data_IF_436600115761
#
_entry.id   IF_436600115761
#
_cell.length_a   1.000
_cell.length_b   1.000
_cell.length_c   1.000
_cell.angle_alpha   90.00
_cell.angle_beta   90.00
_cell.angle_gamma   90.00
#
_symmetry.space_group_name_H-M   'P 1'
#
loop_
_entity.id
_entity.type
_entity.pdbx_description
1 polymer ?
#
# COMPACT_ATOMS: atom_id res chain seq x y z
N UNK A 1 9.95 -9.65 -20.46
CA UNK A 1 9.32 -9.25 -18.73
C UNK A 1 8.23 -8.25 -18.65
N UNK A 2 8.14 -7.42 -19.10
CA UNK A 2 7.23 -6.42 -18.93
C UNK A 2 5.77 -6.48 -18.67
N UNK A 3 5.36 -7.36 -20.00
CA UNK A 3 3.75 -7.12 -19.95
C UNK A 3 3.37 -8.38 -19.27
N UNK A 4 4.06 -9.24 -18.56
CA UNK A 4 3.56 -10.19 -17.53
C UNK A 4 3.12 -8.98 -16.13
N UNK A 5 4.18 -8.67 -15.73
CA UNK A 5 4.30 -7.84 -14.49
C UNK A 5 3.16 -6.77 -14.43
N UNK A 6 2.90 -5.62 -15.55
CA UNK A 6 1.84 -5.00 -15.80
C UNK A 6 0.44 -5.60 -15.32
N UNK A 7 0.42 -6.68 -16.52
CA UNK A 7 -1.04 -7.59 -16.63
C UNK A 7 -1.41 -7.92 -14.73
N UNK A 8 -0.04 -8.49 -14.11
CA UNK A 8 -0.40 -9.10 -12.85
C UNK A 8 -1.03 -7.66 -11.69
N UNK A 9 -0.44 -6.80 -11.83
CA UNK A 9 -0.79 -5.65 -11.25
C UNK A 9 -2.02 -5.37 -11.32
N UNK A 10 -3.01 -5.04 -12.65
CA UNK A 10 -3.94 -4.69 -13.09
C UNK A 10 -5.02 -5.39 -12.61
N UNK A 11 -5.04 -6.48 -12.59
CA UNK A 11 -5.68 -7.81 -12.13
C UNK A 11 -5.57 -8.05 -10.28
N UNK A 12 -4.79 -7.30 -9.65
CA UNK A 12 -4.38 -7.09 -8.15
C UNK A 12 -5.26 -5.29 -7.73
N UNK A 13 -5.22 -5.58 -8.74
CA UNK A 13 -6.67 -3.43 -8.52
C UNK A 13 -7.32 -4.27 -8.73
N UNK A 14 -8.00 -5.00 -10.03
CA UNK A 14 -9.48 -5.20 -10.11
C UNK A 14 -9.44 -6.31 -8.44
N UNK A 15 -8.96 -6.71 -8.12
CA UNK A 15 -9.64 -7.55 -6.93
C UNK A 15 -9.53 -7.00 -5.80
N UNK A 16 -9.14 -5.70 -5.76
CA UNK A 16 -9.19 -4.78 -4.48
C UNK A 16 -10.49 -4.00 -5.01
N UNK A 17 -10.97 -3.60 -6.02
CA UNK A 17 -12.16 -3.44 -6.26
C UNK A 17 -13.35 -3.88 -5.55
N UNK A 18 -13.11 -5.13 -6.36
CA UNK A 18 -14.32 -6.05 -5.82
C UNK A 18 -14.39 -6.56 -4.26
N UNK A 19 -13.17 -6.22 -4.23
CA UNK A 19 -13.35 -6.60 -2.18
C UNK A 19 -13.32 -5.14 -1.20
N UNK A 20 -13.47 -4.13 -2.30
CA UNK A 20 -14.16 -2.76 -1.34
C UNK A 20 -15.76 -2.76 -2.32
N UNK A 21 -16.55 -3.27 -2.75
CA UNK A 21 -17.57 -3.29 -2.96
C UNK A 21 -18.36 -3.94 -2.22
N UNK A 22 -19.69 -2.35 -1.61
CA UNK A 22 -20.61 -2.34 -0.57
C UNK A 22 -21.14 -3.51 -0.23
N UNK A 23 -21.65 -4.06 -1.43
CA UNK A 23 -22.88 -5.26 -1.78
C UNK A 23 -22.15 -6.47 -1.59
N UNK A 24 -21.06 -7.11 -1.55
CA UNK A 24 -20.11 -8.37 -2.52
C UNK A 24 -18.87 -8.21 -1.77
N UNK A 25 -18.44 -7.08 -1.28
CA UNK A 25 -16.77 -6.86 -0.93
C UNK A 25 -16.86 -7.37 0.83
N UNK A 26 -15.62 -7.07 1.57
CA UNK A 26 -14.80 -7.25 3.00
C UNK A 26 -16.17 -6.57 3.70
N UNK A 27 -16.70 -6.77 4.42
CA UNK A 27 -17.34 -5.92 6.03
C UNK A 27 -16.53 -5.63 6.77
N UNK A 28 -16.96 -3.95 6.36
CA UNK A 28 -15.51 -2.91 7.11
C UNK A 28 -15.95 -2.76 8.68
N UNK A 29 -14.86 -2.59 9.46
CA UNK A 29 -14.68 -2.37 10.76
C UNK A 29 -14.50 -1.03 11.27
N UNK A 30 -15.09 -0.59 12.21
CA UNK A 30 -14.25 1.20 12.90
C UNK A 30 -13.50 0.40 14.41
N UNK A 31 -12.89 0.76 13.99
CA UNK A 31 -10.96 0.60 14.82
C UNK A 31 -11.39 2.04 15.35
N UNK A 32 -11.18 1.73 17.03
CA UNK A 32 -11.20 2.93 18.17
C UNK A 32 -9.41 2.85 18.68
N UNK A 33 -8.95 4.48 18.42
CA UNK A 33 -7.29 4.61 18.66
C UNK A 33 -7.32 5.60 19.96
N UNK A 34 -7.21 5.04 20.82
CA UNK A 34 -7.50 5.84 21.76
C UNK A 34 -9.00 6.24 22.08
N UNK A 35 -9.38 7.74 22.14
CA UNK A 35 -11.32 7.55 22.12
C UNK A 35 -10.89 8.57 20.47
N UNK A 36 -10.80 8.02 19.87
CA UNK A 36 -10.87 8.32 18.09
C UNK A 36 -11.40 7.14 17.70
N UNK A 37 -12.66 7.43 17.23
CA UNK A 37 -13.17 6.10 16.02
C UNK A 37 -12.88 6.19 14.62
N UNK A 38 -12.15 5.42 13.89
CA UNK A 38 -12.09 5.50 12.99
C UNK A 38 -12.35 4.08 11.94
N UNK A 39 -12.82 4.53 10.60
CA UNK A 39 -13.52 3.81 9.70
C UNK A 39 -13.09 2.58 9.34
N UNK A 40 -13.03 1.83 8.41
CA UNK A 40 -12.77 1.21 6.90
C UNK A 40 -11.34 0.46 7.28
N UNK A 41 -11.79 -0.39 8.55
CA UNK A 41 -10.80 -1.42 8.63
C UNK A 41 -10.84 -2.68 8.80
N UNK A 42 -9.95 -3.65 8.84
CA UNK A 42 -10.37 -5.01 8.00
C UNK A 42 -9.31 -5.83 9.11
N UNK A 43 -10.08 -6.94 9.08
CA UNK A 43 -9.31 -7.99 9.84
C UNK A 43 -8.43 -8.87 8.45
N UNK A 44 -7.54 -9.13 9.77
CA UNK A 44 -6.86 -9.77 8.21
C UNK A 44 -7.67 -11.70 8.32
N UNK A 45 -7.97 -12.18 8.80
CA UNK A 45 -8.83 -13.38 8.54
C UNK A 45 -9.70 -12.83 7.91
N UNK A 46 -10.73 -11.86 7.58
CA UNK A 46 -11.70 -11.88 7.14
C UNK A 46 -10.92 -11.16 5.43
N UNK A 47 -9.93 -11.01 5.43
CA UNK A 47 -9.10 -10.60 3.93
C UNK A 47 -8.79 -12.06 3.29
N UNK A 48 -8.07 -12.78 4.28
CA UNK A 48 -7.78 -14.44 4.00
C UNK A 48 -9.22 -15.10 3.53
N UNK A 49 -10.17 -14.79 3.88
CA UNK A 49 -11.33 -15.78 4.06
C UNK A 49 -12.51 -15.50 2.31
N UNK A 50 -12.10 -13.74 2.64
CA UNK A 50 -12.97 -13.23 1.50
C UNK A 50 -12.12 -14.14 0.10
N UNK A 51 -10.92 -13.82 0.06
CA UNK A 51 -9.83 -14.06 -1.12
C UNK A 51 -10.16 -15.90 -1.24
N UNK A 52 -10.34 -16.54 -0.24
CA UNK A 52 -10.33 -17.94 -0.38
C UNK A 52 -11.66 -18.34 -1.39
N UNK A 53 -13.00 -17.45 -0.57
CA UNK A 53 -14.61 -17.86 -1.01
C UNK A 53 -14.18 -17.26 -2.57
N UNK A 54 -14.10 -15.75 -2.41
CA UNK A 54 -14.34 -15.37 -3.80
C UNK A 54 -13.66 -16.01 -5.09
N UNK A 55 -11.87 -16.22 -5.39
CA UNK A 55 -11.15 -17.56 -6.12
C UNK A 55 -11.31 -18.44 -6.19
N UNK A 56 -11.99 -19.15 -4.88
CA UNK A 56 -11.90 -20.61 -4.91
C UNK A 56 -10.58 -21.17 -5.07
N UNK A 57 -9.63 -21.00 -4.09
CA UNK A 57 -8.54 -21.49 -3.80
C UNK A 57 -8.37 -22.10 -2.90
N UNK A 58 -6.63 -22.67 -2.79
CA UNK A 58 -6.27 -22.75 -1.37
C UNK A 58 -5.95 -21.87 -0.61
N UNK A 59 -5.99 -22.40 1.05
CA UNK A 59 -6.03 -21.30 2.10
C UNK A 59 -4.21 -20.87 1.69
N UNK A 60 -2.77 -21.71 1.76
CA UNK A 60 -1.54 -21.60 1.30
C UNK A 60 -1.73 -20.58 -0.08
N UNK A 61 -2.32 -20.75 -0.89
CA UNK A 61 -2.80 -20.13 -2.26
C UNK A 61 -3.29 -18.32 -1.94
N UNK A 62 -3.98 -18.09 -1.17
CA UNK A 62 -4.93 -17.16 -0.91
C UNK A 62 -3.69 -16.46 0.17
N UNK A 63 -3.17 -17.25 1.15
CA UNK A 63 -2.55 -16.35 2.04
C UNK A 63 -1.08 -15.71 1.40
N UNK A 64 -0.67 -16.53 0.58
CA UNK A 64 0.86 -15.94 -0.34
C UNK A 64 0.26 -14.76 -1.36
N UNK A 65 -0.87 -14.54 -2.00
CA UNK A 65 -1.63 -13.55 -2.66
C UNK A 65 -1.82 -12.81 -1.68
N UNK A 66 -2.41 -12.53 -0.47
CA UNK A 66 -2.55 -12.11 0.76
C UNK A 66 -1.18 -11.38 1.27
N UNK A 67 -0.19 -11.80 1.33
CA UNK A 67 0.99 -11.59 1.82
C UNK A 67 1.87 -10.59 0.12
N UNK A 68 1.15 -10.75 -0.84
CA UNK A 68 2.11 -9.71 -1.90
C UNK A 68 0.98 -8.46 -2.15
N UNK A 69 -0.33 -9.23 -1.70
CA UNK A 69 -1.00 -7.43 -1.49
C UNK A 69 -0.33 -6.64 -0.43
N UNK A 70 -0.29 -6.94 0.48
CA UNK A 70 0.86 -6.42 1.84
C UNK A 70 1.95 -5.64 1.40
N UNK A 71 2.83 -6.95 0.73
CA UNK A 71 4.02 -6.16 0.70
C UNK A 71 4.52 -5.70 -0.91
N UNK A 72 3.29 -5.46 -1.69
CA UNK A 72 3.00 -4.28 -2.51
C UNK A 72 2.52 -3.04 -2.09
N UNK A 73 2.26 -2.97 -1.10
CA UNK A 73 1.37 -1.47 -0.13
C UNK A 73 -0.09 -1.18 -0.34
N UNK A 74 -0.85 -2.64 -1.44
CA UNK A 74 -2.11 -1.96 -1.69
C UNK A 74 -2.84 -1.84 -0.31
N UNK A 75 -2.50 -2.37 0.79
CA UNK A 75 -2.86 -2.83 2.13
C UNK A 75 -2.24 -2.17 3.14
N UNK A 76 -2.11 -2.17 3.98
CA UNK A 76 -1.12 -2.10 4.60
C UNK A 76 -1.37 -1.91 6.61
N UNK A 77 -0.72 -2.52 7.26
CA UNK A 77 -1.29 -3.28 8.62
C UNK A 77 -1.17 -1.66 9.27
N UNK A 78 -2.02 -1.78 10.50
CA UNK A 78 -2.47 -0.84 11.42
C UNK A 78 -1.28 -0.83 12.96
N UNK A 79 -1.52 -2.25 13.06
CA UNK A 79 -0.27 -2.39 14.10
C UNK A 79 1.01 -3.48 13.84
N UNK A 80 2.20 -2.84 14.09
CA UNK A 80 3.74 -3.33 14.00
C UNK A 80 3.40 -3.17 11.99
N UNK A 81 3.52 -1.67 11.59
CA UNK A 81 3.29 -1.29 10.55
C UNK A 81 4.58 -1.79 9.30
N UNK A 82 5.43 -1.94 9.53
CA UNK A 82 6.74 -2.54 9.63
C UNK A 82 6.77 -3.94 8.95
N UNK A 83 5.91 -4.67 9.83
CA UNK A 83 5.04 -6.09 9.17
C UNK A 83 4.99 -6.63 8.12
N UNK A 84 5.32 -6.44 7.06
CA UNK A 84 4.80 -5.77 6.11
C UNK A 84 4.19 -7.71 5.40
N UNK A 85 3.08 -8.38 5.87
CA UNK A 85 2.95 -9.60 5.97
C UNK A 85 1.20 -9.71 6.76
N UNK A 86 0.27 -10.62 5.75
CA UNK A 86 -0.78 -10.73 6.09
C UNK A 86 -1.18 -11.86 6.97
N UNK A 87 -1.45 -10.99 8.44
CA UNK A 87 -1.79 -12.15 9.55
C UNK A 87 -3.29 -12.48 9.37
N UNK A 88 -3.69 -14.04 9.89
CA UNK A 88 -4.79 -14.28 9.52
C UNK A 88 -5.48 -14.22 10.87
N UNK A 89 -5.60 -13.27 12.21
CA UNK A 89 -5.87 -13.20 12.78
C UNK A 89 -6.71 -11.88 12.89
N UNK A 90 -6.94 -11.40 13.85
CA UNK A 90 -7.59 -10.20 14.34
C UNK A 90 -6.75 -8.92 14.03
N UNK A 91 -5.63 -8.93 13.93
CA UNK A 91 -5.01 -7.87 12.90
C UNK A 91 -5.56 -6.95 11.89
N UNK A 92 -5.80 -5.76 12.35
CA UNK A 92 -6.23 -4.72 11.47
C UNK A 92 -5.33 -4.30 10.15
N UNK A 93 -6.22 -4.21 9.11
CA UNK A 93 -5.35 -3.80 7.76
C UNK A 93 -6.77 -2.53 7.25
N UNK A 94 -6.04 -1.61 6.37
CA UNK A 94 -6.69 -0.69 5.92
C UNK A 94 -6.15 -0.81 4.22
N UNK A 95 -7.21 -0.62 3.23
CA UNK A 95 -6.72 -0.20 1.95
C UNK A 95 -6.42 0.75 1.73
N UNK A 96 -4.81 0.98 1.11
CA UNK A 96 -4.09 2.26 0.45
C UNK A 96 -5.30 2.57 -0.38
N UNK A 97 -4.93 4.44 -0.18
CA UNK A 97 -5.50 4.87 -1.56
C UNK A 97 -4.85 4.71 -3.18
N UNK A 98 -5.93 4.60 -4.52
CA UNK A 98 -4.94 4.45 -5.67
C UNK A 98 -4.24 5.39 -5.66
N UNK A 99 -4.02 6.90 -5.29
CA UNK A 99 -3.13 7.49 -5.40
C UNK A 99 -1.79 7.03 -5.20
N UNK A 100 -1.73 5.83 -4.04
CA UNK A 100 -0.01 5.23 -3.65
C UNK A 100 0.00 3.66 -4.08
N UNK A 101 -0.67 3.95 -5.30
CA UNK A 101 -0.30 2.16 -6.01
C UNK A 101 1.05 2.13 -6.20
N UNK A 102 1.18 1.18 -6.40
CA UNK A 102 2.65 0.32 -7.50
C UNK A 102 2.69 1.18 -9.05
N UNK A 103 1.59 0.77 -9.83
CA UNK A 103 0.89 0.87 -10.94
C UNK A 103 1.15 2.71 -11.71
N UNK A 104 0.78 3.34 -10.70
CA UNK A 104 1.26 4.71 -10.97
C UNK A 104 3.13 5.12 -11.60
N UNK A 105 3.05 5.58 -12.76
CA UNK A 105 4.39 5.70 -13.63
C UNK A 105 5.67 6.66 -12.69
N UNK A 106 5.05 7.60 -11.58
CA UNK A 106 6.05 8.07 -11.03
C UNK A 106 6.92 7.27 -9.84
N UNK A 107 7.66 6.72 -10.21
CA UNK A 107 8.73 6.65 -9.21
C UNK A 107 8.96 7.45 -7.93
N UNK A 108 8.58 6.96 -6.93
CA UNK A 108 8.62 8.20 -5.05
C UNK A 108 9.89 8.58 -5.71
N UNK A 109 9.69 10.09 -5.54
CA UNK A 109 10.85 10.89 -6.20
C UNK A 109 11.45 11.57 -4.50
N UNK A 110 12.82 11.76 -4.94
CA UNK A 110 13.50 12.10 -3.80
C UNK A 110 13.42 13.41 -3.20
N UNK A 111 12.61 14.34 -3.79
CA UNK A 111 11.93 15.62 -3.07
C UNK A 111 10.68 15.26 -2.01
N UNK A 112 10.09 14.60 -2.90
CA UNK A 112 8.57 14.15 -1.97
C UNK A 112 9.20 12.95 -0.80
N UNK A 113 10.24 12.39 -0.52
CA UNK A 113 10.53 11.78 0.43
C UNK A 113 11.18 12.82 1.50
N UNK A 114 12.32 13.61 1.10
CA UNK A 114 12.64 15.07 2.24
C UNK A 114 11.04 15.49 2.31
N UNK A 115 10.32 15.79 1.97
CA UNK A 115 9.15 16.66 2.13
C UNK A 115 8.24 15.92 3.15
N UNK A 116 8.34 14.63 3.57
CA UNK A 116 7.78 13.42 4.17
C UNK A 116 8.80 13.41 5.50
N UNK A 117 9.96 13.52 5.06
CA UNK A 117 11.25 13.39 5.87
C UNK A 117 10.83 14.76 7.08
N UNK A 118 11.11 15.99 6.41
CA UNK A 118 10.74 16.95 6.70
C UNK A 118 9.23 17.65 7.74
N UNK A 119 8.39 17.26 7.08
CA UNK A 119 7.17 17.45 7.93
C UNK A 119 7.37 16.46 9.11
N UNK A 120 7.68 15.12 8.67
CA UNK A 120 7.79 14.38 9.97
C UNK A 120 8.64 14.54 11.50
N UNK A 121 9.75 15.37 10.92
CA UNK A 121 10.36 16.25 11.60
C UNK A 121 9.99 17.19 12.50
N UNK A 122 9.39 18.04 11.68
CA UNK A 122 8.53 19.30 12.24
C UNK A 122 7.15 18.75 13.03
N UNK A 123 6.76 17.47 12.45
CA UNK A 123 5.55 17.42 13.58
C UNK A 123 6.12 16.88 15.12
N UNK A 124 7.03 15.86 15.00
CA UNK A 124 7.69 15.84 16.90
C UNK A 124 9.50 15.66 16.54
N UNK A 125 9.60 16.64 16.79
CA UNK A 125 11.75 16.42 16.58
C UNK A 125 12.07 15.55 17.47
N UNK A 126 12.91 14.64 16.99
CA UNK A 126 13.53 13.20 17.27
C UNK A 126 12.76 12.29 16.75
N UNK A 127 11.96 12.02 15.86
CA UNK A 127 10.80 10.96 15.60
C UNK A 127 11.65 10.23 14.55
N UNK A 128 12.12 10.95 13.89
CA UNK A 128 12.85 10.17 12.78
C UNK A 128 14.10 8.78 13.51
N UNK A 129 13.90 7.71 12.76
CA UNK A 129 14.67 6.61 12.95
C UNK A 129 15.78 6.76 12.55
N UNK A 130 17.11 6.02 13.08
CA UNK A 130 18.33 6.17 12.53
C UNK A 130 18.07 6.39 11.20
N UNK A 131 17.82 5.42 10.37
CA UNK A 131 18.13 5.61 8.73
C UNK A 131 17.66 6.59 7.77
N UNK A 132 16.79 6.67 8.63
CA UNK A 132 15.58 7.73 8.36
C UNK A 132 16.82 9.41 8.36
N UNK A 133 17.49 9.72 9.50
CA UNK A 133 18.10 10.67 9.54
C UNK A 133 19.22 10.63 8.90
N UNK A 134 20.12 9.41 8.72
CA UNK A 134 21.16 9.12 7.42
C UNK A 134 20.51 9.91 6.28
N UNK A 135 19.34 9.26 5.54
CA UNK A 135 18.80 9.89 4.37
C UNK A 135 18.03 11.32 4.33
N UNK A 136 17.69 11.90 5.35
CA UNK A 136 17.50 13.19 5.28
C UNK A 136 18.98 14.18 5.64
N UNK A 137 19.75 13.24 6.01
CA UNK A 137 20.95 14.63 5.58
C UNK A 137 21.44 14.12 4.44
N UNK A 138 21.13 12.97 3.58
CA UNK A 138 21.46 12.43 2.28
C UNK A 138 21.35 13.48 1.27
N UNK A 139 19.61 13.43 1.41
CA UNK A 139 18.59 14.15 0.49
C UNK A 139 18.95 16.12 0.92
N UNK A 140 18.96 16.12 2.22
CA UNK A 140 19.84 17.76 2.43
C UNK A 140 20.90 18.59 1.27
N UNK A 141 22.06 17.31 1.25
CA UNK A 141 22.97 17.72 0.68
C UNK A 141 22.99 17.48 -0.96
N UNK A 142 21.84 16.03 -0.98
CA UNK A 142 22.00 16.29 -2.38
C UNK A 142 21.03 17.87 -3.77
N UNK A 143 19.53 17.15 -2.51
CA UNK A 143 18.97 18.56 -3.41
C UNK A 143 18.75 19.31 -2.50
N UNK A 144 19.70 20.13 -1.95
CA UNK A 144 20.10 21.21 -1.02
C UNK A 144 19.40 23.04 -1.69
N UNK A 145 19.64 22.75 -3.08
CA UNK A 145 19.55 24.08 -3.82
C UNK A 145 17.59 24.51 -4.13
N UNK A 146 17.11 23.58 -3.76
CA UNK A 146 15.66 23.33 -3.57
C UNK A 146 15.09 23.10 -1.89
N UNK A 147 15.99 23.22 -1.15
CA UNK A 147 15.88 22.76 0.28
C UNK A 147 14.58 23.74 0.71
N UNK A 148 14.80 24.84 0.77
CA UNK A 148 13.65 26.08 1.06
C UNK A 148 12.05 25.29 0.45
N UNK A 149 12.13 25.10 -0.22
CA UNK A 149 10.90 24.26 -1.29
C UNK A 149 10.84 23.31 -0.60
N UNK A 150 11.69 22.24 0.06
CA UNK A 150 11.06 21.22 0.97
C UNK A 150 10.47 21.49 1.90
N UNK A 151 10.94 22.59 2.88
CA UNK A 151 10.83 23.11 4.13
C UNK A 151 9.41 23.53 4.20
N UNK A 152 9.13 24.65 2.88
CA UNK A 152 7.91 25.17 2.61
C UNK A 152 6.93 24.31 3.02
N UNK A 153 6.92 23.40 1.96
CA UNK A 153 5.95 22.03 1.51
C UNK A 153 5.78 21.53 2.61
N UNK A 154 6.87 21.33 3.20
CA UNK A 154 6.45 20.45 4.74
C UNK A 154 6.03 21.06 5.88
N UNK A 155 5.97 22.24 5.62
CA UNK A 155 4.87 23.19 6.90
C UNK A 155 3.59 23.40 6.44
N UNK A 156 3.55 23.37 5.02
CA UNK A 156 2.41 23.74 4.64
C UNK A 156 1.15 22.76 4.79
N UNK A 157 1.60 21.16 4.24
CA UNK A 157 1.08 20.19 4.23
C UNK A 157 0.88 19.81 5.51
N UNK A 158 1.57 20.28 6.35
CA UNK A 158 1.62 20.05 8.53
C UNK A 158 0.68 20.87 8.97
N UNK A 159 0.05 22.26 8.51
CA UNK A 159 -0.70 23.27 8.49
C UNK A 159 -1.99 22.73 8.09
N UNK A 160 -2.15 22.42 6.77
CA UNK A 160 -3.20 22.17 6.51
C UNK A 160 -4.38 20.72 6.92
N UNK A 161 -2.87 19.57 7.44
CA UNK A 161 -3.34 18.33 8.20
C UNK A 161 -3.81 18.89 9.47
N UNK A 162 -3.63 19.71 10.06
CA UNK A 162 -3.95 20.48 11.38
C UNK A 162 -5.49 20.81 11.35
N UNK A 163 -5.86 21.21 10.52
CA UNK A 163 -7.45 21.30 10.31
C UNK A 163 -7.85 20.62 9.86
N UNK A 164 -7.78 19.48 9.59
CA UNK A 164 -8.59 17.63 9.37
C UNK A 164 -8.97 17.72 10.47
N UNK A 165 -10.57 16.66 10.46
CA UNK A 165 -11.04 15.89 11.87
C UNK A 165 -9.45 15.28 12.32
N UNK A 166 -9.09 14.74 13.74
CA UNK A 166 -8.41 13.72 14.31
C UNK A 166 -8.44 12.70 13.78
N UNK A 167 -9.74 11.58 13.05
CA UNK A 167 -9.77 10.78 12.79
C UNK A 167 -9.36 10.34 11.25
N UNK A 168 -9.46 11.92 10.01
CA UNK A 168 -8.89 11.90 8.88
C UNK A 168 -7.38 11.91 8.86
N UNK A 169 -7.00 12.92 10.03
CA UNK A 169 -5.83 12.79 9.93
C UNK A 169 -4.56 12.13 10.34
N UNK A 170 -5.31 10.73 11.34
CA UNK A 170 -4.66 9.53 11.43
C UNK A 170 -5.13 8.89 10.29
N UNK A 171 -5.55 8.63 9.72
CA UNK A 171 -6.02 7.52 8.38
C UNK A 171 -4.87 8.23 6.97
N UNK A 172 -4.67 9.50 6.93
CA UNK A 172 -3.66 10.19 5.96
C UNK A 172 -2.42 9.85 6.53
N UNK A 173 -2.02 9.90 7.63
CA UNK A 173 -0.49 9.96 8.27
C UNK A 173 -0.16 8.45 7.64
N UNK A 174 -1.52 7.43 8.21
CA UNK A 174 -0.65 5.81 8.08
C UNK A 174 -0.52 5.96 6.95
N UNK A 175 -1.66 6.42 5.92
CA UNK A 175 -1.50 5.88 4.40
C UNK A 175 -0.34 6.18 3.73
N UNK A 176 0.43 7.60 3.83
CA UNK A 176 1.65 8.16 3.83
C UNK A 176 2.63 7.22 4.24
N UNK A 177 2.65 7.11 5.75
CA UNK A 177 3.69 6.11 6.49
C UNK A 177 3.95 4.85 5.99
N UNK A 178 2.60 4.07 5.41
CA UNK A 178 2.61 3.00 4.89
C UNK A 178 3.44 2.95 3.51
N UNK A 179 3.02 3.99 2.48
CA UNK A 179 3.81 4.09 0.93
C UNK A 179 5.34 4.40 1.41
N UNK A 180 5.99 5.43 2.25
CA UNK A 180 7.00 5.25 2.47
C UNK A 180 7.73 4.25 3.07
N UNK A 181 7.01 3.03 3.75
CA UNK A 181 7.72 2.20 4.14
C UNK A 181 7.91 0.93 2.78
N UNK A 182 6.95 0.91 2.18
CA UNK A 182 7.10 0.11 0.60
C UNK A 182 8.16 0.46 -0.15
N UNK A 183 8.50 2.17 -0.45
CA UNK A 183 9.81 2.43 -1.12
C UNK A 183 10.58 2.62 -0.57
N UNK A 184 11.02 3.40 0.74
CA UNK A 184 12.26 3.10 1.19
C UNK A 184 12.62 2.81 2.83
N UNK A 185 12.11 2.03 3.03
CA UNK A 185 12.81 1.13 4.34
C UNK A 185 14.23 0.48 3.58
N UNK A 186 14.90 0.23 4.11
CA UNK A 186 16.05 -1.13 4.28
C UNK A 186 15.20 -2.25 3.80
N UNK A 187 14.54 -2.52 4.69
CA UNK A 187 13.45 -4.00 4.79
C UNK A 187 12.79 -4.22 3.68
N UNK A 188 12.49 -3.00 2.84
CA UNK A 188 11.23 -2.99 1.55
C UNK A 188 11.99 -3.40 0.42
N UNK A 189 13.02 -3.99 0.23
CA UNK A 189 13.52 -4.63 -1.10
C UNK A 189 13.00 -5.81 -1.29
N UNK A 190 11.95 -5.94 -2.44
CA UNK A 190 10.87 -6.07 -2.81
C UNK A 190 12.26 -6.80 -4.16
N UNK A 191 11.97 -8.43 -4.30
CA UNK A 191 12.94 -8.26 -5.04
C UNK A 191 12.05 -8.57 -6.65
N UNK A 192 12.53 -7.71 -7.53
CA UNK A 192 12.20 -7.91 -8.89
C UNK A 192 11.23 -8.90 -9.61
N UNK A 193 11.27 -9.81 -9.03
CA UNK A 193 10.94 -11.52 -9.75
C UNK A 193 10.10 -11.96 -8.42
N UNK A 194 9.46 -11.27 -7.85
CA UNK A 194 8.10 -12.36 -6.80
C UNK A 194 6.89 -12.32 -7.94
N UNK A 195 6.82 -13.29 -8.54
CA UNK A 195 5.79 -13.64 -9.46
C UNK A 195 4.55 -14.10 -8.55
N UNK A 196 3.61 -13.83 -8.78
CA UNK A 196 2.33 -14.89 -8.83
C UNK A 196 3.09 -16.15 -9.10
N UNK A 197 2.20 -17.32 -8.56
CA UNK A 197 2.27 -18.56 -9.55
C UNK A 197 1.47 -18.44 -10.83
N UNK A 198 1.43 -19.08 -11.61
CA UNK A 198 0.73 -18.64 -12.96
C UNK A 198 -0.87 -18.85 -13.27
N UNK A 199 -0.75 -20.19 -12.17
CA UNK A 199 -2.11 -21.14 -12.13
C UNK A 199 -2.97 -19.67 -10.92
N UNK A 200 -2.33 -18.65 -9.72
CA UNK A 200 -3.32 -17.81 -9.19
C UNK A 200 -3.47 -16.18 -10.16
N UNK A 201 -2.18 -16.36 -10.88
CA UNK A 201 -2.37 -15.01 -11.99
C UNK A 201 -3.61 -15.57 -12.90
N UNK A 202 -3.97 -16.45 -13.30
CA UNK A 202 -5.00 -17.05 -14.27
C UNK A 202 -6.21 -16.80 -13.67
N UNK A 203 -6.43 -16.82 -12.64
CA UNK A 203 -7.95 -16.94 -12.21
C UNK A 203 -8.29 -15.80 -11.77
N UNK A 204 -7.11 -15.17 -11.23
CA UNK A 204 -7.29 -13.59 -10.63
C UNK A 204 -7.98 -12.78 -11.89
N UNK A 205 -7.12 -13.00 -13.07
CA UNK A 205 -7.13 -12.13 -14.35
C UNK A 205 -8.35 -12.55 -15.11
N UNK A 206 -9.40 -13.85 -15.19
CA UNK A 206 -9.87 -14.60 -15.54
C UNK A 206 -11.79 -14.00 -14.23
N UNK A 207 -11.57 -13.57 -13.18
CA UNK A 207 -12.23 -13.05 -12.15
C UNK A 207 -12.48 -12.10 -12.69
N UNK A 208 -11.07 -11.04 -12.11
CA UNK A 208 -11.30 -9.68 -12.14
C UNK A 208 -10.95 -8.33 -13.26
N UNK A 209 -10.57 -9.44 -15.08
CA UNK A 209 -10.55 -8.02 -15.60
C UNK A 209 -11.06 -8.86 -16.86
N UNK A 210 -12.10 -8.14 -17.08
CA UNK A 210 -12.77 -8.06 -18.70
C UNK A 210 -11.59 -7.70 -19.65
N UNK A 211 -10.87 -7.50 -19.64
CA UNK A 211 -9.82 -6.41 -20.92
C UNK A 211 -8.54 -7.82 -21.03
N UNK A 212 -8.41 -8.35 -19.45
CA UNK A 212 -7.20 -10.17 -20.13
C UNK A 212 -8.08 -11.45 -20.48
N UNK A 213 -9.39 -11.03 -20.89
CA UNK A 213 -10.18 -12.23 -21.51
C UNK A 213 -9.78 -12.07 -23.05
N UNK A 214 -9.26 -10.48 -23.34
CA UNK A 214 -8.64 -10.93 -24.86
C UNK A 214 -7.42 -11.24 -25.44
N UNK A 215 -6.55 -10.94 -23.79
CA UNK A 215 -5.52 -11.29 -24.31
C UNK A 215 -4.77 -12.82 -23.87
N UNK A 216 -5.51 -13.65 -23.33
CA UNK A 216 -5.43 -15.20 -23.08
C UNK A 216 -5.81 -15.42 -24.16
N UNK A 217 -7.20 -15.10 -25.68
CA UNK A 217 -7.58 -15.94 -25.86
C UNK A 217 -6.79 -15.85 -27.81
N UNK A 218 -5.84 -14.68 -27.67
CA UNK A 218 -5.48 -14.40 -28.54
C UNK A 218 -3.70 -15.85 -28.92
N UNK A 219 -3.60 -16.51 -27.90
CA UNK A 219 -2.59 -17.20 -27.35
C UNK A 219 -2.87 -18.74 -27.76
N UNK A 220 -4.17 -19.28 -28.30
CA UNK A 220 -4.89 -20.46 -28.37
C UNK A 220 -4.87 -20.94 -30.43
N UNK A 221 -4.13 -19.79 -30.95
CA UNK A 221 -4.38 -20.05 -32.61
C UNK A 221 -3.12 -19.73 -33.11
N UNK A 222 -2.04 -20.26 -33.18
CA UNK A 222 -0.97 -21.08 -34.19
C UNK A 222 -0.20 -22.32 -33.70
#
# INVERSE_FOLDING_TARGET
GGIAHWGQRACIEALLMEMQNPDTGIKMHTQRVMITNIPHALTGGDILQWIIQHLKIAEEEALNLGNLIVKYGYIYPLQEPKNLTLKTDSSLYRFQTPYFWPTQQWAADDTDYAIYLAKKNIKRKGVLEEYEKEHYNLLNKKINYKWDFVIMQAKEQYRTGKERKKADRYALDCQEKAYWLVHRTPVSRIPSSTAVNFGCASRLCLASCQKCRGALRGKKET
#
